data_IF_566304894031
#
_entry.id   IF_566304894031
#
_cell.length_a   1.000
_cell.length_b   1.000
_cell.length_c   1.000
_cell.angle_alpha   90.00
_cell.angle_beta   90.00
_cell.angle_gamma   90.00
#
_symmetry.space_group_name_H-M   'P 1'
#
loop_
_entity.id
_entity.type
_entity.pdbx_description
1 polymer ?
#
# COMPACT_ATOMS: atom_id res chain seq x y z
N UNK A 1 0.54 18.48 -0.89
CA UNK A 1 1.62 19.07 -1.65
C UNK A 1 2.45 17.55 -1.84
N UNK A 2 3.33 16.81 -0.13
CA UNK A 2 4.21 15.64 -0.36
C UNK A 2 3.48 14.59 -0.90
N UNK A 3 2.35 14.29 -0.65
CA UNK A 3 2.33 12.87 -1.32
C UNK A 3 1.56 12.85 -2.72
N UNK A 4 1.49 14.02 -3.54
CA UNK A 4 0.82 14.33 -4.59
C UNK A 4 2.76 13.87 -5.53
N UNK A 5 3.66 14.03 -4.74
CA UNK A 5 4.72 14.09 -5.67
C UNK A 5 5.05 12.80 -5.80
N UNK A 6 5.40 12.16 -4.32
CA UNK A 6 5.35 10.86 -4.44
C UNK A 6 4.84 9.79 -5.34
N UNK A 7 3.55 10.21 -5.20
CA UNK A 7 2.47 9.39 -6.27
C UNK A 7 3.20 9.92 -7.59
N UNK A 8 3.36 10.78 -7.89
CA UNK A 8 3.78 11.53 -9.30
C UNK A 8 5.31 10.88 -9.60
N UNK A 9 6.10 10.22 -8.77
CA UNK A 9 7.37 9.85 -8.95
C UNK A 9 7.34 8.36 -9.01
N UNK A 10 5.96 7.88 -8.09
CA UNK A 10 5.62 6.37 -8.62
C UNK A 10 5.40 6.46 -9.76
N UNK A 11 4.49 7.09 -10.11
CA UNK A 11 4.41 6.78 -11.47
C UNK A 11 5.16 7.11 -12.83
N UNK A 12 5.98 7.90 -12.58
CA UNK A 12 7.23 8.41 -13.42
C UNK A 12 8.25 7.00 -13.49
N UNK A 13 8.35 6.81 -12.05
CA UNK A 13 9.65 5.66 -11.98
C UNK A 13 8.80 4.44 -12.40
N UNK A 14 7.82 3.94 -11.82
CA UNK A 14 7.10 2.38 -12.48
C UNK A 14 6.17 1.81 -13.10
N UNK A 15 5.36 3.09 -13.99
CA UNK A 15 3.97 3.16 -14.77
C UNK A 15 3.06 3.38 -14.05
N UNK A 16 1.88 3.56 -14.60
CA UNK A 16 0.53 2.82 -14.20
C UNK A 16 0.05 1.72 -14.64
N UNK A 17 0.18 1.01 -15.69
CA UNK A 17 0.01 -0.44 -15.86
C UNK A 17 0.52 -0.92 -14.66
N UNK A 18 -0.66 -1.87 -13.90
CA UNK A 18 -0.42 -3.32 -12.59
C UNK A 18 0.41 -2.64 -11.58
N UNK A 19 0.30 -1.20 -11.66
CA UNK A 19 0.96 -0.47 -10.19
C UNK A 19 -0.10 0.12 -9.41
N UNK A 20 -0.21 -0.23 -8.36
CA UNK A 20 -0.83 0.25 -6.98
C UNK A 20 -0.07 1.08 -6.17
N UNK A 21 -1.15 1.97 -5.89
CA UNK A 21 0.13 2.99 -4.81
C UNK A 21 -0.69 2.93 -3.72
N UNK A 22 0.23 2.33 -2.89
CA UNK A 22 -0.73 1.82 -1.33
C UNK A 22 -0.36 3.40 -0.23
N UNK A 23 -1.08 3.91 0.49
CA UNK A 23 -1.26 5.07 1.02
C UNK A 23 -1.32 4.95 2.18
N UNK A 24 -0.86 5.41 3.82
CA UNK A 24 -1.70 5.53 4.45
C UNK A 24 -1.70 3.96 5.76
N UNK A 25 -0.30 3.42 5.37
CA UNK A 25 -0.71 2.04 5.68
C UNK A 25 0.10 1.41 6.39
N UNK A 26 -0.39 0.33 7.51
CA UNK A 26 0.64 -0.55 8.48
C UNK A 26 0.92 -1.43 8.90
N UNK A 27 1.77 -1.78 9.06
CA UNK A 27 1.95 -3.38 9.73
C UNK A 27 2.73 -3.63 11.35
N UNK A 28 1.51 -4.27 11.91
CA UNK A 28 2.01 -4.17 13.17
C UNK A 28 2.25 -5.67 13.98
N UNK A 29 3.60 -5.94 14.35
CA UNK A 29 3.94 -7.09 14.92
C UNK A 29 3.57 -7.51 16.38
N UNK A 30 2.96 -8.07 16.72
CA UNK A 30 2.85 -8.25 18.38
C UNK A 30 3.90 -9.48 18.35
N UNK A 31 4.68 -9.42 19.24
CA UNK A 31 5.69 -10.37 19.61
C UNK A 31 5.98 -11.13 20.70
N UNK A 32 4.75 -10.40 21.46
CA UNK A 32 4.47 -11.18 23.31
C UNK A 32 2.86 -10.69 23.29
N UNK A 33 2.17 -11.50 23.87
CA UNK A 33 0.75 -11.35 24.57
C UNK A 33 0.18 -10.02 25.12
N UNK A 34 1.11 -9.37 25.48
CA UNK A 34 0.81 -7.88 25.47
C UNK A 34 1.56 -7.09 25.01
N UNK A 35 0.46 -6.61 24.18
CA UNK A 35 0.79 -4.74 23.53
C UNK A 35 1.65 -3.73 23.86
N UNK A 36 1.56 -3.51 25.63
CA UNK A 36 2.22 -2.72 25.97
C UNK A 36 4.05 -3.02 26.31
N UNK A 37 3.68 -4.41 26.03
CA UNK A 37 5.37 -5.12 26.07
C UNK A 37 5.40 -6.04 25.34
N UNK A 38 5.35 -6.12 23.84
CA UNK A 38 5.55 -6.80 22.76
C UNK A 38 5.49 -6.12 21.46
N UNK A 39 5.09 -4.76 20.95
CA UNK A 39 4.20 -4.14 19.70
C UNK A 39 5.52 -3.54 19.20
N UNK A 40 5.39 -3.58 17.84
CA UNK A 40 6.03 -2.92 16.68
C UNK A 40 5.30 -2.62 15.74
N UNK A 41 4.97 -1.12 15.49
CA UNK A 41 4.01 -0.80 14.55
C UNK A 41 4.91 -0.20 13.39
N UNK A 42 5.33 -0.04 12.16
CA UNK A 42 5.94 0.07 11.06
C UNK A 42 4.55 0.72 10.15
N UNK A 43 4.91 1.94 9.65
CA UNK A 43 4.15 2.96 8.90
C UNK A 43 5.13 2.68 7.71
N UNK A 44 3.95 2.60 6.02
CA UNK A 44 4.72 2.63 5.13
C UNK A 44 3.63 3.21 3.77
N UNK A 45 4.33 3.87 2.64
CA UNK A 45 3.79 3.96 1.26
C UNK A 45 4.51 3.75 0.10
N UNK A 46 3.56 3.42 -1.00
CA UNK A 46 4.76 2.86 -1.83
C UNK A 46 3.50 2.01 -3.08
N UNK A 47 4.68 1.62 -3.84
CA UNK A 47 4.08 0.81 -5.34
C UNK A 47 3.87 -0.72 -4.92
N UNK A 48 2.92 -1.01 -4.95
CA UNK A 48 2.63 -2.76 -5.34
C UNK A 48 2.71 -2.63 -6.64
N UNK A 49 3.68 -3.79 -7.43
CA UNK A 49 3.42 -4.44 -8.85
C UNK A 49 3.04 -5.56 -8.85
N UNK A 50 1.76 -6.07 -9.73
CA UNK A 50 1.44 -7.31 -10.25
C UNK A 50 1.95 -7.52 -11.78
N UNK A 51 1.14 -8.72 -11.34
CA UNK A 51 1.27 -9.45 -13.12
C UNK A 51 0.46 -8.65 -13.91
N UNK A 52 0.79 -8.91 -15.58
CA UNK A 52 -0.39 -8.53 -16.83
C UNK A 52 -1.50 -8.62 -16.18
N UNK A 53 -2.03 -9.54 -15.51
CA UNK A 53 -3.72 -9.75 -15.73
C UNK A 53 -4.51 -9.65 -14.57
N UNK A 54 -3.05 -8.69 -13.46
CA UNK A 54 -3.72 -8.24 -11.87
C UNK A 54 -3.79 -9.58 -11.05
N UNK A 55 -4.03 -10.32 -11.56
CA UNK A 55 -4.23 -11.71 -10.18
C UNK A 55 -3.18 -11.89 -9.72
N UNK A 56 -2.05 -11.88 -9.77
CA UNK A 56 -0.84 -12.12 -8.67
C UNK A 56 0.23 -10.70 -8.36
N UNK A 57 0.29 -10.02 -7.14
CA UNK A 57 1.53 -9.40 -6.89
C UNK A 57 2.91 -9.87 -6.73
N UNK A 58 3.42 -9.37 -7.62
CA UNK A 58 5.10 -9.40 -7.73
C UNK A 58 6.17 -9.28 -7.22
N UNK A 59 5.92 -7.75 -7.37
CA UNK A 59 6.90 -7.04 -6.15
C UNK A 59 6.32 -5.46 -5.91
N UNK A 60 6.99 -4.85 -4.59
CA UNK A 60 6.66 -3.35 -4.50
C UNK A 60 7.79 -2.74 -3.59
N UNK A 61 7.44 -1.85 -3.93
CA UNK A 61 8.93 -0.81 -4.10
C UNK A 61 8.42 0.27 -2.85
N UNK A 62 8.27 0.17 -1.30
CA UNK A 62 7.66 0.51 -0.18
C UNK A 62 9.22 1.36 0.55
N UNK A 63 8.46 2.87 1.01
CA UNK A 63 9.26 3.46 2.29
C UNK A 63 8.75 3.08 3.48
N UNK A 64 9.19 2.16 3.55
CA UNK A 64 8.79 1.40 5.39
C UNK A 64 9.64 2.33 6.72
N UNK A 65 8.76 2.81 7.47
CA UNK A 65 9.51 3.15 8.69
C UNK A 65 9.21 2.77 10.24
N UNK A 66 9.73 2.76 11.10
CA UNK A 66 9.49 2.50 12.23
C UNK A 66 8.50 3.59 12.80
N UNK A 67 6.91 3.26 13.27
CA UNK A 67 6.13 4.35 14.15
C UNK A 67 6.53 4.20 15.27
N UNK A 68 6.41 3.27 15.98
CA UNK A 68 6.23 2.73 17.66
C UNK A 68 6.80 1.99 17.46
N UNK A 69 7.24 1.65 19.05
CA UNK A 69 7.56 0.13 19.48
C UNK A 69 7.78 0.27 21.29
N UNK A 70 6.97 -1.15 21.68
CA UNK A 70 7.17 -0.97 23.07
C UNK A 70 8.12 -2.23 23.53
N UNK A 71 9.18 -2.41 22.24
CA UNK A 71 10.18 -3.58 23.14
C UNK A 71 11.26 -3.10 23.27
N UNK A 72 11.74 -2.60 24.65
CA UNK A 72 12.92 -2.16 25.06
C UNK A 72 14.07 -3.22 25.10
N UNK A 73 13.84 -4.53 24.98
CA UNK A 73 14.68 -5.85 24.44
C UNK A 73 15.20 -5.99 22.90
N UNK A 74 14.48 -5.61 22.62
CA UNK A 74 15.27 -5.78 20.96
C UNK A 74 16.33 -4.96 20.47
N UNK A 75 16.85 -4.97 19.51
CA UNK A 75 18.18 -4.55 19.18
C UNK A 75 18.11 -4.01 17.66
N UNK A 76 18.86 -3.45 17.16
CA UNK A 76 18.01 -2.60 15.59
C UNK A 76 18.17 -3.54 14.60
N UNK A 77 18.84 -4.62 14.57
CA UNK A 77 18.99 -5.86 13.75
C UNK A 77 17.59 -6.60 13.73
N UNK A 78 16.97 -6.68 14.88
CA UNK A 78 15.90 -7.54 14.27
C UNK A 78 14.92 -6.51 13.67
N UNK A 79 14.93 -4.71 14.87
CA UNK A 79 13.91 -4.07 13.39
C UNK A 79 13.90 -4.03 12.63
N UNK A 80 15.28 -4.13 11.73
CA UNK A 80 15.46 -3.49 10.13
C UNK A 80 14.93 -4.90 9.51
N UNK A 81 15.24 -5.97 10.21
CA UNK A 81 14.72 -6.89 9.51
C UNK A 81 13.05 -7.48 9.48
N UNK A 82 12.49 -7.03 10.68
CA UNK A 82 11.00 -6.99 10.54
C UNK A 82 10.27 -5.32 9.77
N UNK A 83 11.52 -4.76 9.16
CA UNK A 83 11.16 -3.44 8.02
C UNK A 83 11.50 -3.99 6.93
N UNK A 84 12.39 -5.13 7.12
CA UNK A 84 12.33 -5.97 5.58
C UNK A 84 11.42 -6.69 5.23
N UNK A 85 11.13 -7.39 5.90
CA UNK A 85 9.67 -8.46 6.56
C UNK A 85 8.41 -7.73 5.97
N UNK A 86 7.93 -6.18 6.15
CA UNK A 86 6.85 -5.46 5.84
C UNK A 86 6.72 -5.35 4.34
N UNK A 87 7.47 -5.68 3.30
CA UNK A 87 7.66 -5.79 1.90
C UNK A 87 6.99 -7.62 1.57
N UNK A 88 7.61 -8.44 2.05
CA UNK A 88 6.74 -9.73 2.13
C UNK A 88 5.31 -9.81 2.13
N UNK A 89 5.18 -9.15 4.03
CA UNK A 89 3.67 -9.03 3.90
C UNK A 89 2.91 -8.54 3.16
N UNK A 90 3.37 -7.30 2.37
CA UNK A 90 2.44 -6.65 1.96
C UNK A 90 2.26 -7.46 0.40
N UNK A 91 3.14 -8.17 -0.03
CA UNK A 91 2.75 -8.95 -0.99
C UNK A 91 1.88 -10.28 -0.69
N UNK A 92 2.05 -10.72 0.40
CA UNK A 92 1.42 -11.86 0.54
C UNK A 92 -0.04 -11.51 1.04
N UNK A 93 -0.56 -10.40 1.91
CA UNK A 93 -1.78 -9.93 1.55
C UNK A 93 -2.33 -9.23 0.69
N UNK A 94 -1.48 -8.59 -0.23
CA UNK A 94 -2.52 -7.69 -1.35
C UNK A 94 -2.60 -8.96 -2.17
N UNK A 95 -2.18 -10.26 -2.50
CA UNK A 95 -2.23 -11.27 -2.93
C UNK A 95 -3.71 -11.58 -2.50
N UNK A 96 -3.93 -12.36 -1.08
CA UNK A 96 -5.28 -12.72 -0.36
C UNK A 96 -6.21 -11.27 -0.81
N UNK A 97 -6.28 -10.03 -1.17
CA UNK A 97 -7.01 -8.74 -1.54
C UNK A 97 -7.89 -9.47 -2.84
N UNK A 98 -6.29 -9.42 -3.71
CA UNK A 98 -6.99 -10.28 -5.04
C UNK A 98 -7.51 -11.57 -5.05
N UNK A 99 -7.20 -12.33 -4.08
CA UNK A 99 -7.85 -13.85 -4.47
C UNK A 99 -9.56 -13.78 -3.63
N UNK A 100 -9.80 -12.51 -2.76
CA UNK A 100 -11.29 -12.41 -2.48
C UNK A 100 -12.18 -11.59 -3.13
N UNK A 101 -11.61 -11.15 -4.54
CA UNK A 101 -11.81 -10.55 -5.81
C UNK A 101 -12.53 -9.01 -5.27
N UNK A 102 -12.19 -8.92 -4.04
CA UNK A 102 -11.76 -7.02 -3.75
C UNK A 102 -11.01 -6.23 -4.54
N UNK A 103 -10.60 -6.82 -5.51
CA UNK A 103 -9.52 -5.85 -6.79
C UNK A 103 -10.77 -5.56 -7.53
N UNK A 104 -11.50 -6.56 -8.37
CA UNK A 104 -12.65 -6.36 -9.13
C UNK A 104 -13.91 -6.04 -8.34
N UNK A 105 -13.79 -5.80 -7.02
CA UNK A 105 -15.51 -5.30 -6.95
C UNK A 105 -15.07 -3.31 -6.54
N UNK A 106 -14.07 -3.19 -6.54
CA UNK A 106 -12.86 -1.48 -6.54
C UNK A 106 -13.01 -1.00 -7.51
N UNK A 107 -12.14 -1.70 -8.63
CA UNK A 107 -12.65 -1.35 -10.11
C UNK A 107 -13.88 -1.27 -10.15
N UNK A 108 -14.96 -1.95 -10.26
CA UNK A 108 -16.15 -1.86 -10.65
C UNK A 108 -17.16 -0.78 -9.82
N UNK A 109 -16.61 -0.05 -8.92
CA UNK A 109 -16.96 1.14 -8.01
C UNK A 109 -16.37 2.01 -8.98
N UNK A 110 -15.17 1.95 -8.85
CA UNK A 110 -14.06 3.32 -9.58
C UNK A 110 -15.12 3.56 -11.17
N UNK A 111 -15.43 2.79 -12.07
CA UNK A 111 -16.32 2.72 -12.91
C UNK A 111 -17.48 3.31 -13.06
N UNK A 112 -18.38 2.65 -11.95
CA UNK A 112 -19.52 3.95 -11.89
C UNK A 112 -19.82 4.90 -11.05
N UNK A 113 -18.38 5.53 -10.62
CA UNK A 113 -18.37 6.89 -9.90
C UNK A 113 -18.14 7.46 -11.24
N UNK A 114 -17.06 6.80 -11.98
CA UNK A 114 -16.94 7.77 -13.22
C UNK A 114 -17.83 8.01 -14.42
N UNK A 115 -18.64 7.14 -14.46
CA UNK A 115 -20.19 7.32 -14.87
C UNK A 115 -21.26 7.88 -14.49
N UNK A 116 -20.98 7.91 -13.11
CA UNK A 116 -22.07 8.83 -12.35
C UNK A 116 -21.59 10.45 -12.39
N UNK A 117 -20.11 10.14 -12.54
CA UNK A 117 -19.36 11.75 -12.79
C UNK A 117 -19.70 12.61 -13.63
N UNK A 118 -20.10 11.44 -15.27
CA UNK A 118 -19.92 11.95 -16.15
C UNK A 118 -21.44 12.05 -16.92
N UNK A 119 -22.44 11.78 -16.05
CA UNK A 119 -23.86 11.49 -16.41
C UNK A 119 -24.39 13.28 -15.31
N UNK A 120 -23.95 12.94 -14.64
CA UNK A 120 -24.29 14.47 -13.58
C UNK A 120 -23.66 16.09 -13.92
N UNK A 121 -23.09 15.86 -15.41
CA UNK A 121 -22.10 16.74 -15.96
C UNK A 121 -21.20 17.54 -15.09
N UNK A 122 -20.08 16.89 -15.14
CA UNK A 122 -18.51 17.25 -14.31
C UNK A 122 -18.06 17.70 -15.02
N UNK A 123 -18.10 19.68 -14.48
CA UNK A 123 -17.23 20.44 -14.48
C UNK A 123 -15.55 19.76 -15.74
N UNK A 124 -15.75 19.97 -17.30
CA UNK A 124 -14.11 20.17 -17.63
C UNK A 124 -13.79 21.65 -17.40
N UNK A 125 -13.34 21.34 -16.44
CA UNK A 125 -12.81 22.85 -16.21
C UNK A 125 -10.78 22.39 -15.78
N UNK A 126 -9.97 22.96 -17.05
CA UNK A 126 -8.80 22.96 -16.71
C UNK A 126 -7.68 22.52 -17.43
N UNK A 127 -7.78 21.94 -18.58
CA UNK A 127 -6.53 22.55 -19.28
C UNK A 127 -6.39 23.64 -19.27
N UNK A 128 -4.99 24.10 -18.95
CA UNK A 128 -4.07 25.14 -19.45
C UNK A 128 -2.84 25.10 -18.56
#
# INVERSE_FOLDING_TARGET
>A
AAKILRVKAALEKHGSLNSYYLHNAKCIYHLTNDPQQGMMEFEFEGVVLTDERDMQARSCDLLVSLKRETCSWLNQSIVDWLGETVRRNVLIDFNRYISQGDLSKTLQRIEQTQHASDEAGGFVGMYL
#
